data_IF_568643317791
#
_entry.id   IF_568643317791
#
_cell.length_a   1.000
_cell.length_b   1.000
_cell.length_c   1.000
_cell.angle_alpha   90.00
_cell.angle_beta   90.00
_cell.angle_gamma   90.00
#
_symmetry.space_group_name_H-M   'P 1'
#
loop_
_entity.id
_entity.type
_entity.pdbx_description
1 polymer ?
#
# COMPACT_ATOMS: atom_id res chain seq x y z
N UNK A 1 -8.81 -12.27 30.83
CA UNK A 1 -9.53 -12.66 30.52
C UNK A 1 -10.73 -13.97 29.96
N UNK A 2 -12.06 -13.33 30.25
CA UNK A 2 -13.34 -14.10 30.32
C UNK A 2 -14.05 -14.43 29.05
N UNK A 3 -14.34 -15.68 28.79
CA UNK A 3 -15.06 -15.99 27.05
C UNK A 3 -16.43 -16.69 27.16
N UNK A 4 -17.62 -16.24 27.47
CA UNK A 4 -18.80 -16.53 27.85
C UNK A 4 -19.50 -16.77 26.22
N UNK A 5 -20.31 -18.20 26.15
CA UNK A 5 -20.88 -18.35 24.83
C UNK A 5 -22.42 -17.15 24.55
N UNK A 6 -23.01 -17.12 24.15
CA UNK A 6 -23.81 -15.97 23.74
C UNK A 6 -24.67 -16.30 22.49
N UNK A 7 -25.80 -17.21 22.65
CA UNK A 7 -26.08 -17.84 21.51
C UNK A 7 -25.37 -18.26 20.12
N UNK A 8 -25.48 -18.26 18.87
CA UNK A 8 -24.41 -18.51 17.86
C UNK A 8 -23.10 -17.54 17.79
N UNK A 9 -22.54 -16.99 19.20
CA UNK A 9 -21.51 -15.70 19.23
C UNK A 9 -20.76 -16.28 20.12
N UNK A 10 -19.58 -15.88 20.54
CA UNK A 10 -18.68 -15.70 21.63
C UNK A 10 -18.71 -14.12 22.32
N UNK A 11 -18.85 -13.91 23.67
CA UNK A 11 -18.66 -12.77 23.85
C UNK A 11 -17.36 -12.46 24.60
N UNK A 12 -16.69 -11.64 24.58
CA UNK A 12 -15.03 -12.10 25.19
C UNK A 12 -14.90 -10.44 25.94
N UNK A 13 -14.52 -10.59 27.70
CA UNK A 13 -13.79 -9.68 28.13
C UNK A 13 -12.46 -9.74 28.83
N UNK A 14 -11.62 -8.86 28.47
CA UNK A 14 -10.27 -8.74 29.24
C UNK A 14 -10.33 -7.75 29.70
N UNK A 15 -9.55 -8.13 30.97
CA UNK A 15 -9.02 -6.84 32.01
C UNK A 15 -7.42 -6.70 32.47
N UNK A 16 -6.84 -5.53 32.67
CA UNK A 16 -5.51 -5.15 33.24
C UNK A 16 -5.68 -6.42 34.19
N UNK A 17 -3.76 -6.05 34.42
CA UNK A 17 -3.26 -6.96 36.40
C UNK A 17 -4.31 -6.65 37.23
N UNK A 18 -5.03 -5.36 37.65
CA UNK A 18 -5.64 -4.92 38.02
C UNK A 18 -6.85 -4.84 38.39
N UNK A 19 -7.63 -5.74 36.95
CA UNK A 19 -8.89 -5.97 36.70
C UNK A 19 -10.04 -5.14 36.30
N UNK A 20 -9.19 -3.96 36.13
CA UNK A 20 -10.30 -3.01 34.84
C UNK A 20 -10.56 -3.49 33.54
N UNK A 21 -11.33 -3.70 32.98
CA UNK A 21 -11.94 -3.93 31.86
C UNK A 21 -10.88 -3.02 30.59
N UNK A 22 -10.22 -3.91 29.51
CA UNK A 22 -9.43 -3.21 28.78
C UNK A 22 -9.73 -3.76 27.24
N UNK A 23 -10.85 -4.52 26.98
CA UNK A 23 -11.33 -5.37 25.86
C UNK A 23 -12.87 -5.77 26.03
N UNK A 24 -14.07 -5.46 25.62
CA UNK A 24 -15.57 -6.03 25.88
C UNK A 24 -15.75 -6.54 24.20
N UNK A 25 -16.20 -7.07 23.86
CA UNK A 25 -16.16 -7.64 22.82
C UNK A 25 -17.74 -8.38 23.03
N UNK A 26 -18.97 -7.69 22.31
CA UNK A 26 -20.25 -7.74 22.77
C UNK A 26 -21.02 -8.99 22.39
N UNK A 27 -20.33 -9.72 20.66
CA UNK A 27 -20.49 -10.83 20.32
C UNK A 27 -19.48 -11.23 19.04
N UNK A 28 -18.93 -12.15 19.18
CA UNK A 28 -18.08 -12.77 17.93
C UNK A 28 -18.49 -14.14 17.70
N UNK A 29 -18.87 -13.81 16.31
CA UNK A 29 -19.69 -15.08 15.22
C UNK A 29 -18.90 -15.26 14.57
N UNK A 30 -18.26 -16.56 14.30
CA UNK A 30 -17.39 -17.04 13.44
C UNK A 30 -17.93 -18.10 12.64
N UNK A 31 -17.46 -18.07 11.51
CA UNK A 31 -18.06 -18.87 10.39
C UNK A 31 -17.65 -20.14 10.38
N UNK A 32 -18.18 -21.41 10.54
CA UNK A 32 -17.83 -22.35 10.73
C UNK A 32 -16.90 -22.73 9.76
N UNK A 33 -15.59 -23.20 9.42
CA UNK A 33 -14.78 -23.55 8.51
C UNK A 33 -15.15 -24.93 8.73
N UNK A 34 -15.41 -25.22 7.63
CA UNK A 34 -15.65 -27.05 7.07
C UNK A 34 -13.62 -27.58 7.20
N UNK A 35 -13.83 -28.43 7.83
CA UNK A 35 -12.18 -29.39 8.00
C UNK A 35 -12.02 -29.59 6.55
N UNK A 36 -12.91 -29.63 5.70
CA UNK A 36 -11.87 -29.63 4.10
C UNK A 36 -11.38 -28.09 3.65
N UNK A 37 -12.02 -27.40 4.00
CA UNK A 37 -11.33 -26.06 4.09
C UNK A 37 -9.58 -25.90 5.12
N UNK A 38 -9.36 -26.79 5.45
CA UNK A 38 -8.34 -26.61 6.50
C UNK A 38 -7.04 -27.81 5.80
N UNK A 39 -7.23 -27.42 4.82
CA UNK A 39 -6.16 -28.48 3.80
C UNK A 39 -4.75 -28.46 4.73
N UNK A 40 -4.10 -29.87 4.73
CA UNK A 40 -2.68 -29.70 5.59
C UNK A 40 -1.80 -28.86 4.32
N UNK A 41 -0.88 -28.17 4.85
CA UNK A 41 -0.21 -27.61 4.18
C UNK A 41 0.72 -28.13 2.55
N UNK A 42 1.13 -27.84 1.91
CA UNK A 42 0.88 -28.18 0.14
C UNK A 42 -0.01 -28.73 -0.35
N UNK A 43 -1.26 -27.54 -0.86
CA UNK A 43 -1.64 -27.93 -1.97
C UNK A 43 -1.27 -26.56 -2.89
N UNK A 44 -1.02 -27.23 -4.54
CA UNK A 44 -1.37 -25.83 -5.47
C UNK A 44 -1.77 -24.78 -4.82
N UNK A 45 -2.87 -24.76 -3.86
CA UNK A 45 -3.66 -23.46 -3.66
C UNK A 45 -2.77 -22.31 -2.63
N UNK A 46 -1.83 -22.60 -2.20
CA UNK A 46 -0.31 -21.70 -1.55
C UNK A 46 -0.02 -20.75 -2.26
N UNK A 47 -0.26 -20.77 -3.82
CA UNK A 47 0.40 -19.74 -4.72
C UNK A 47 -1.02 -18.85 -5.23
N UNK A 48 -2.00 -19.16 -4.59
CA UNK A 48 -3.27 -17.92 -5.14
C UNK A 48 -3.21 -16.42 -5.02
N UNK A 49 -3.21 -15.65 -5.81
CA UNK A 49 -3.11 -14.28 -6.39
C UNK A 49 -4.49 -13.68 -6.32
N UNK A 50 -4.73 -12.36 -5.52
CA UNK A 50 -5.48 -11.78 -4.78
C UNK A 50 -5.85 -10.44 -5.74
N UNK A 51 -7.33 -10.29 -5.98
CA UNK A 51 -7.42 -8.77 -6.33
C UNK A 51 -8.76 -8.23 -5.37
N UNK A 52 -8.86 -6.59 -5.68
CA UNK A 52 -9.81 -5.70 -5.05
C UNK A 52 -10.80 -5.63 -5.85
N UNK A 53 -12.13 -6.44 -5.43
CA UNK A 53 -13.29 -6.34 -6.40
C UNK A 53 -14.17 -5.40 -5.76
N UNK A 54 -14.73 -4.11 -6.47
CA UNK A 54 -15.72 -3.05 -5.88
C UNK A 54 -17.14 -3.63 -5.90
N UNK A 55 -18.06 -3.94 -5.18
CA UNK A 55 -19.52 -4.16 -5.27
C UNK A 55 -20.45 -3.33 -4.87
N UNK A 56 -21.22 -3.04 -5.81
CA UNK A 56 -22.45 -1.82 -5.76
C UNK A 56 -23.20 -2.47 -4.51
N UNK A 57 -23.34 -1.87 -3.56
CA UNK A 57 -24.34 -2.06 -2.52
C UNK A 57 -25.76 -1.47 -3.19
N UNK A 58 -26.98 -2.40 -2.57
CA UNK A 58 -28.50 -1.58 -2.55
C UNK A 58 -28.18 -0.19 -2.34
N UNK A 59 -29.55 0.56 -2.59
CA UNK A 59 -29.26 2.10 -2.40
C UNK A 59 -29.92 2.07 -0.51
N UNK A 60 -29.04 3.07 -0.22
CA UNK A 60 -28.69 3.31 0.91
C UNK A 60 -30.32 3.89 1.78
N UNK A 61 -30.85 3.17 3.17
CA UNK A 61 -32.23 3.70 3.53
C UNK A 61 -32.58 5.01 3.91
N UNK A 62 -32.97 6.13 3.70
CA UNK A 62 -33.03 7.31 3.92
C UNK A 62 -33.38 7.52 5.03
N UNK A 63 -33.76 6.57 5.95
CA UNK A 63 -34.80 6.87 7.58
C UNK A 63 -33.86 7.02 8.46
N UNK A 64 -32.23 6.31 8.21
CA UNK A 64 -30.99 6.36 8.98
C UNK A 64 -29.99 7.44 9.27
N UNK A 65 -30.32 9.05 9.09
CA UNK A 65 -29.44 9.61 9.07
C UNK A 65 -28.04 9.96 10.07
N UNK A 66 -26.80 9.40 9.36
CA UNK A 66 -25.47 9.50 10.21
C UNK A 66 -24.85 10.93 10.12
N UNK A 67 -24.48 11.46 11.33
CA UNK A 67 -23.67 12.44 11.58
C UNK A 67 -22.46 12.64 11.02
N UNK A 68 -21.61 13.12 10.03
CA UNK A 68 -20.20 13.19 9.40
C UNK A 68 -19.62 13.96 9.74
N UNK A 69 -19.09 14.81 10.19
CA UNK A 69 -17.91 15.47 10.22
C UNK A 69 -16.93 15.41 8.80
N UNK A 70 -16.49 16.23 7.71
CA UNK A 70 -15.66 15.97 6.45
C UNK A 70 -14.62 16.35 6.59
N UNK A 71 -13.22 15.87 5.85
CA UNK A 71 -12.46 15.78 5.50
C UNK A 71 -12.34 15.92 4.24
N UNK A 72 -12.29 17.04 3.18
CA UNK A 72 -12.12 17.19 2.14
C UNK A 72 -10.36 17.04 1.26
N UNK A 73 -10.02 15.66 0.87
CA UNK A 73 -8.65 15.57 0.23
C UNK A 73 -8.56 16.68 -1.31
N UNK A 74 -7.43 17.84 -0.78
CA UNK A 74 -7.03 18.60 -1.93
C UNK A 74 -5.90 17.88 -2.75
N UNK A 75 -5.41 18.37 -3.35
CA UNK A 75 -4.65 18.06 -4.99
C UNK A 75 -3.46 19.06 -4.56
N UNK A 76 -2.23 18.11 -4.93
CA UNK A 76 -0.89 18.79 -4.10
C UNK A 76 -0.01 18.16 -4.47
N UNK A 77 1.67 17.79 -3.83
CA UNK A 77 2.28 17.05 -3.86
C UNK A 77 2.64 15.76 -2.20
N UNK A 78 2.43 14.42 -3.09
CA UNK A 78 1.71 13.53 -1.94
C UNK A 78 2.32 13.73 -0.49
N UNK A 79 3.99 14.23 -0.13
CA UNK A 79 4.34 14.61 0.60
C UNK A 79 3.26 15.95 1.52
N UNK A 80 2.69 17.10 1.12
CA UNK A 80 1.99 17.58 1.42
C UNK A 80 0.55 17.19 1.90
N UNK A 81 -0.43 17.12 0.55
CA UNK A 81 -1.81 16.11 1.08
C UNK A 81 -1.85 15.22 1.89
N UNK A 82 -0.39 13.87 2.22
CA UNK A 82 -0.77 13.19 2.93
C UNK A 82 -0.35 14.01 4.67
N UNK A 83 0.59 14.95 4.81
CA UNK A 83 0.89 15.72 5.70
C UNK A 83 -0.71 16.43 6.27
N UNK A 84 -1.29 17.46 5.22
CA UNK A 84 -2.41 17.86 5.77
C UNK A 84 -3.51 16.94 6.46
N UNK A 85 -3.73 16.04 5.57
CA UNK A 85 -4.68 14.69 6.09
C UNK A 85 -3.95 14.14 7.33
N UNK A 86 -3.11 13.46 7.44
CA UNK A 86 -2.27 13.59 8.88
C UNK A 86 -2.93 14.37 10.15
N UNK A 87 -2.08 15.83 9.86
CA UNK A 87 -2.61 16.68 11.13
C UNK A 87 -4.54 16.59 10.56
N UNK A 88 -5.25 16.83 9.70
CA UNK A 88 -6.43 17.03 9.95
C UNK A 88 -6.92 15.88 10.96
N UNK A 89 -6.46 14.45 10.62
CA UNK A 89 -7.05 13.43 11.40
C UNK A 89 -7.29 13.26 12.49
N UNK A 90 -5.50 13.85 13.12
CA UNK A 90 -4.95 13.80 14.44
C UNK A 90 -6.08 14.62 15.09
N UNK A 91 -6.08 16.02 15.05
CA UNK A 91 -7.04 17.54 15.40
C UNK A 91 -8.27 16.84 15.23
N UNK A 92 -8.99 15.87 14.52
CA UNK A 92 -10.38 15.66 14.64
C UNK A 92 -10.38 14.45 15.71
N UNK A 93 -9.66 13.54 15.92
CA UNK A 93 -9.26 12.55 17.15
C UNK A 93 -9.05 13.06 18.16
N UNK A 94 -8.13 14.20 18.36
CA UNK A 94 -8.23 14.60 19.71
C UNK A 94 -9.17 15.90 20.23
N UNK A 95 -9.97 16.25 19.58
CA UNK A 95 -10.86 17.02 20.10
C UNK A 95 -12.00 16.52 21.07
N UNK A 96 -11.44 17.31 21.85
CA UNK A 96 -12.58 16.83 23.40
C UNK A 96 -14.22 16.66 22.96
N UNK A 97 -14.70 17.84 22.49
CA UNK A 97 -16.04 17.58 21.79
C UNK A 97 -16.02 16.92 20.16
N UNK A 98 -15.46 16.02 19.72
CA UNK A 98 -15.92 15.34 18.69
C UNK A 98 -17.71 14.52 18.87
N UNK A 99 -18.60 15.06 18.67
CA UNK A 99 -19.58 14.58 18.42
C UNK A 99 -19.96 12.92 18.13
N UNK A 100 -21.28 12.58 18.55
CA UNK A 100 -21.08 11.23 17.52
C UNK A 100 -20.91 10.74 16.52
N UNK A 101 -21.02 11.74 15.76
CA UNK A 101 -20.37 11.73 14.02
C UNK A 101 -19.28 10.99 14.15
N UNK A 102 -19.42 10.47 12.82
CA UNK A 102 -17.95 9.97 12.05
C UNK A 102 -16.90 10.81 11.61
N UNK A 103 -15.82 10.52 10.95
CA UNK A 103 -15.22 11.51 10.08
C UNK A 103 -15.32 11.03 8.70
N UNK A 104 -15.58 11.59 7.77
CA UNK A 104 -15.36 10.93 6.07
C UNK A 104 -14.40 11.69 5.61
N UNK A 105 -13.43 11.05 5.55
CA UNK A 105 -12.35 10.88 4.37
C UNK A 105 -12.73 10.93 3.10
N UNK A 106 -13.04 12.36 2.66
CA UNK A 106 -12.96 12.18 0.98
C UNK A 106 -11.62 12.37 -0.27
N UNK A 107 -11.95 11.29 -0.93
CA UNK A 107 -10.91 11.83 -2.15
C UNK A 107 -11.62 11.61 -3.34
N UNK A 108 -10.94 11.60 -4.54
CA UNK A 108 -11.17 11.94 -5.93
C UNK A 108 -10.52 11.10 -6.61
N UNK A 109 -11.09 9.56 -7.51
CA UNK A 109 -10.28 8.68 -8.05
C UNK A 109 -9.07 8.40 -7.50
N UNK A 110 -9.27 7.96 -5.96
CA UNK A 110 -7.66 7.38 -5.39
C UNK A 110 -8.00 5.87 -5.28
N UNK A 111 -9.21 5.21 -6.11
CA UNK A 111 -8.98 3.76 -6.08
C UNK A 111 -9.81 3.42 -7.87
N UNK A 112 -9.34 1.96 -8.14
CA UNK A 112 -10.00 1.70 -8.86
C UNK A 112 -11.38 0.98 -8.83
N UNK A 113 -12.51 1.87 -8.63
CA UNK A 113 -13.53 0.67 -8.57
C UNK A 113 -14.44 1.07 -9.31
N UNK A 114 -14.49 1.43 -10.78
CA UNK A 114 -15.34 1.14 -12.11
C UNK A 114 -14.29 1.00 -13.29
N UNK A 115 -14.72 0.46 -14.13
CA UNK A 115 -14.05 -0.42 -15.20
C UNK A 115 -13.90 1.42 -15.72
N UNK A 116 -12.71 1.53 -16.21
CA UNK A 116 -12.17 2.70 -17.11
C UNK A 116 -11.47 4.09 -15.88
N UNK A 117 -11.34 3.63 -14.51
CA UNK A 117 -11.06 4.66 -13.82
C UNK A 117 -9.46 4.81 -14.09
N UNK A 118 -9.03 6.07 -14.11
CA UNK A 118 -7.69 6.20 -13.75
C UNK A 118 -7.17 6.64 -12.19
N UNK A 119 -6.10 6.15 -11.36
CA UNK A 119 -6.08 6.13 -10.14
C UNK A 119 -5.49 7.21 -9.91
N UNK A 120 -5.45 8.34 -8.81
CA UNK A 120 -4.97 9.16 -8.72
C UNK A 120 -3.62 8.72 -7.20
N UNK A 121 -2.78 8.67 -7.84
CA UNK A 121 -1.52 8.01 -6.53
C UNK A 121 -1.70 9.14 -5.10
N UNK A 122 -1.88 10.25 -5.42
CA UNK A 122 -1.94 10.82 -3.92
C UNK A 122 -2.97 10.77 -3.11
N UNK A 123 -4.22 10.92 -3.86
CA UNK A 123 -5.47 9.75 -2.80
C UNK A 123 -5.13 8.49 -2.43
N UNK A 124 -4.47 7.86 -3.34
CA UNK A 124 -4.45 6.49 -3.01
C UNK A 124 -2.86 6.27 -1.96
N UNK A 125 -2.02 7.01 -1.59
CA UNK A 125 -1.56 6.83 -0.75
C UNK A 125 -2.30 7.62 0.71
N UNK A 126 -3.72 8.79 0.51
CA UNK A 126 -4.27 9.27 1.68
C UNK A 126 -5.37 7.64 2.09
N UNK A 127 -5.34 7.38 0.98
CA UNK A 127 -5.91 5.74 1.50
C UNK A 127 -4.99 4.74 2.29
N UNK A 128 -4.12 4.51 1.83
CA UNK A 128 -3.10 4.12 2.63
C UNK A 128 -2.59 4.50 3.75
N UNK A 129 -2.20 5.62 4.08
CA UNK A 129 -2.42 6.66 5.81
C UNK A 129 -3.59 6.28 6.33
N UNK A 130 -4.92 6.37 6.32
CA UNK A 130 -6.28 6.23 6.81
C UNK A 130 -6.79 5.02 7.15
N UNK A 131 -6.41 4.12 6.43
CA UNK A 131 -6.40 2.26 6.75
C UNK A 131 -5.55 2.21 8.14
N UNK A 132 -4.34 2.93 8.28
CA UNK A 132 -4.11 2.42 9.39
C UNK A 132 -4.74 3.16 10.52
N UNK A 133 -4.89 4.62 10.12
CA UNK A 133 -5.26 5.16 11.23
C UNK A 133 -7.52 4.68 11.84
N UNK A 134 -7.65 3.84 10.66
CA UNK A 134 -9.41 3.39 10.84
C UNK A 134 -8.86 1.84 11.70
N UNK A 135 -7.62 1.33 11.32
CA UNK A 135 -7.10 0.07 12.51
C UNK A 135 -6.75 0.22 13.41
N UNK A 136 -6.39 1.82 14.06
CA UNK A 136 -6.11 2.22 15.42
C UNK A 136 -7.25 2.82 16.30
N UNK A 137 -8.11 3.44 15.62
CA UNK A 137 -9.54 3.65 16.24
C UNK A 137 -10.97 3.63 15.08
N UNK A 138 -11.68 1.79 15.27
CA UNK A 138 -12.45 1.60 14.94
C UNK A 138 -13.77 2.37 14.67
N UNK A 139 -14.31 2.13 13.80
CA UNK A 139 -15.66 2.44 13.51
C UNK A 139 -15.84 4.72 13.88
N UNK A 140 -14.86 4.97 13.34
CA UNK A 140 -14.34 6.66 13.80
C UNK A 140 -14.44 7.13 12.62
N UNK A 141 -13.65 6.30 11.42
CA UNK A 141 -13.28 7.21 10.23
C UNK A 141 -13.99 6.20 9.16
N UNK A 142 -14.54 6.99 8.14
CA UNK A 142 -15.20 6.56 6.93
C UNK A 142 -13.97 6.88 5.66
N UNK A 143 -13.41 6.01 5.07
CA UNK A 143 -12.73 6.90 3.40
C UNK A 143 -14.25 6.62 2.50
N UNK A 144 -13.98 7.86 1.12
CA UNK A 144 -15.21 8.26 0.43
C UNK A 144 -14.24 8.36 -0.66
N UNK A 145 -14.39 7.37 -1.65
CA UNK A 145 -14.03 7.98 -2.78
C UNK A 145 -14.68 8.11 -3.94
N UNK A 146 -15.01 9.45 -4.41
CA UNK A 146 -15.73 10.01 -5.02
C UNK A 146 -14.99 9.94 -6.63
N UNK A 147 -15.85 10.00 -8.10
CA UNK A 147 -15.78 10.35 -9.15
C UNK A 147 -14.48 11.62 -9.41
N UNK A 148 -13.48 11.18 -9.99
CA UNK A 148 -12.64 11.26 -10.83
C UNK A 148 -13.32 12.56 -11.12
N UNK A 149 -14.24 12.98 -12.31
CA UNK A 149 -14.56 14.18 -12.83
C UNK A 149 -15.36 14.64 -11.75
N UNK A 150 -15.93 14.59 -10.72
CA UNK A 150 -16.24 15.56 -9.87
C UNK A 150 -15.21 17.00 -9.67
N UNK A 151 -16.12 18.23 -9.81
CA UNK A 151 -15.17 19.05 -9.51
C UNK A 151 -14.68 19.72 -7.94
N UNK A 152 -13.59 20.36 -7.78
CA UNK A 152 -13.07 20.49 -6.44
C UNK A 152 -13.78 21.38 -5.49
N UNK A 153 -14.46 20.99 -4.26
CA UNK A 153 -15.14 21.49 -3.49
C UNK A 153 -16.68 21.44 -3.84
N UNK A 154 -17.52 20.77 -4.78
CA UNK A 154 -18.57 20.41 -5.21
C UNK A 154 -18.75 19.54 -3.87
N UNK A 155 -20.23 19.40 -3.11
CA UNK A 155 -21.02 19.01 -1.80
C UNK A 155 -21.08 17.46 -1.99
N UNK A 156 -20.11 16.82 -1.81
CA UNK A 156 -20.34 15.06 -1.09
C UNK A 156 -21.77 14.71 -0.96
N UNK A 157 -22.90 14.34 -1.42
CA UNK A 157 -23.84 13.78 -1.09
C UNK A 157 -23.29 12.82 0.35
N UNK A 158 -23.32 12.75 1.74
CA UNK A 158 -23.01 11.76 2.31
C UNK A 158 -24.23 10.86 2.66
N UNK A 159 -25.13 11.81 2.40
CA UNK A 159 -26.42 10.99 2.63
C UNK A 159 -26.76 9.84 1.63
N UNK A 160 -25.93 9.46 0.91
CA UNK A 160 -25.41 7.79 0.04
C UNK A 160 -25.44 7.01 0.93
N UNK A 161 -24.52 7.43 1.94
CA UNK A 161 -24.07 6.17 3.33
C UNK A 161 -24.83 6.33 4.57
N UNK A 162 -26.35 6.96 4.06
CA UNK A 162 -27.18 6.25 5.48
C UNK A 162 -27.19 5.06 5.56
N UNK A 163 -27.10 3.85 6.88
CA UNK A 163 -26.92 2.71 6.90
C UNK A 163 -26.32 1.47 6.03
N UNK A 164 -24.80 2.47 6.02
CA UNK A 164 -24.01 1.72 5.63
C UNK A 164 -23.03 1.55 6.29
N UNK A 165 -22.52 0.46 6.76
CA UNK A 165 -22.16 -0.09 8.15
C UNK A 165 -20.85 -0.88 7.09
N UNK A 166 -19.75 0.51 6.61
CA UNK A 166 -18.29 -0.12 5.54
C UNK A 166 -17.75 1.51 5.62
N UNK A 167 -16.23 0.93 6.09
CA UNK A 167 -15.44 1.89 6.93
C UNK A 167 -14.92 2.63 5.39
N UNK A 168 -14.89 1.81 4.24
CA UNK A 168 -14.57 2.08 3.06
C UNK A 168 -15.27 2.11 1.80
N UNK A 169 -15.49 3.19 0.81
CA UNK A 169 -16.77 2.79 0.16
C UNK A 169 -16.21 3.97 -0.88
N UNK A 170 -16.59 3.53 -2.78
CA UNK A 170 -16.53 4.14 -3.45
C UNK A 170 -17.69 4.86 -3.44
N UNK A 171 -18.06 6.36 -4.71
CA UNK A 171 -19.21 6.25 -4.86
C UNK A 171 -19.01 6.83 -7.12
N UNK A 172 -19.37 5.89 -7.45
CA UNK A 172 -19.53 6.02 -8.64
C UNK A 172 -21.01 6.48 -9.63
N UNK A 173 -21.25 7.62 -10.04
CA UNK A 173 -22.59 7.67 -10.74
C UNK A 173 -23.66 7.83 -9.58
N UNK A 174 -23.27 7.88 -8.34
CA UNK A 174 -24.54 8.12 -7.66
C UNK A 174 -24.58 6.82 -6.62
N UNK A 175 -24.26 5.40 -7.47
CA UNK A 175 -23.78 4.11 -6.79
C UNK A 175 -22.88 4.12 -6.10
N UNK A 176 -22.83 3.53 -4.72
CA UNK A 176 -22.13 3.05 -3.54
C UNK A 176 -22.06 1.65 -3.56
N UNK A 177 -20.46 1.90 -3.47
CA UNK A 177 -19.56 0.35 -3.98
C UNK A 177 -18.71 0.56 -2.55
N UNK A 178 -18.48 -1.06 -2.12
CA UNK A 178 -17.63 -1.40 -1.42
C UNK A 178 -16.20 -2.31 -1.70
N UNK A 179 -14.99 -2.69 -1.33
CA UNK A 179 -13.74 -3.43 -1.86
C UNK A 179 -14.60 -4.62 -0.94
N UNK A 180 -14.06 -5.81 -1.53
CA UNK A 180 -13.76 -7.16 -1.42
C UNK A 180 -12.19 -7.56 -2.09
N UNK A 181 -11.65 -8.55 -0.84
CA UNK A 181 -10.32 -9.36 -1.85
C UNK A 181 -11.42 -10.35 -2.19
N UNK A 182 -10.89 -10.51 -3.81
CA UNK A 182 -11.14 -11.61 -4.32
C UNK A 182 -10.32 -12.69 -5.03
N UNK A 183 -10.28 -13.84 -5.12
CA UNK A 183 -8.97 -14.44 -5.57
C UNK A 183 -8.77 -14.49 -7.65
N UNK A 184 -7.85 -14.13 -8.17
CA UNK A 184 -7.87 -14.63 -9.48
C UNK A 184 -7.63 -15.84 -9.91
N UNK A 185 -8.22 -15.95 -10.84
CA UNK A 185 -8.14 -17.33 -11.60
C UNK A 185 -7.44 -17.10 -12.62
N UNK A 186 -5.84 -18.44 -11.92
CA UNK A 186 -4.32 -18.51 -12.29
C UNK A 186 -4.64 -18.21 -13.73
N UNK A 187 -4.03 -17.32 -14.10
CA UNK A 187 -3.46 -16.84 -15.99
C UNK A 187 -2.46 -16.70 -15.85
N UNK A 188 -1.42 -17.31 -15.44
CA UNK A 188 0.08 -17.45 -16.20
C UNK A 188 0.32 -17.04 -17.19
N UNK A 189 0.75 -15.92 -17.35
CA UNK A 189 1.01 -15.20 -18.46
C UNK A 189 2.87 -14.62 -18.33
N UNK A 190 3.53 -15.28 -18.84
CA UNK A 190 5.21 -15.55 -19.56
C UNK A 190 5.02 -14.07 -19.95
N UNK A 191 5.85 -12.99 -18.95
CA UNK A 191 6.23 -11.99 -20.06
C UNK A 191 7.64 -12.19 -20.59
N UNK A 192 8.50 -12.18 -21.74
CA UNK A 192 9.36 -12.27 -21.79
C UNK A 192 10.47 -11.24 -21.66
N UNK A 193 11.89 -11.38 -21.44
CA UNK A 193 12.75 -10.39 -20.60
C UNK A 193 13.53 -10.61 -21.69
N UNK A 194 14.42 -9.47 -22.04
CA UNK A 194 15.68 -9.27 -22.78
C UNK A 194 16.88 -9.60 -21.52
N UNK A 195 17.37 -10.69 -21.79
CA UNK A 195 18.29 -11.35 -20.67
C UNK A 195 19.54 -10.77 -20.86
N UNK A 196 20.04 -10.05 -21.98
CA UNK A 196 21.10 -9.37 -22.35
C UNK A 196 21.10 -7.37 -22.21
N UNK A 197 19.77 -7.02 -22.07
CA UNK A 197 19.38 -5.96 -20.84
C UNK A 197 20.30 -5.77 -19.73
N UNK A 198 19.72 -4.88 -19.12
CA UNK A 198 20.43 -4.19 -17.89
C UNK A 198 19.21 -4.38 -16.87
N UNK A 199 19.12 -4.71 -16.01
CA UNK A 199 17.94 -4.72 -14.60
C UNK A 199 18.49 -4.20 -13.86
N UNK A 200 17.64 -2.94 -13.23
CA UNK A 200 18.05 -1.79 -12.36
C UNK A 200 17.37 -2.69 -11.04
N UNK A 201 18.08 -2.97 -9.86
CA UNK A 201 17.30 -2.77 -8.40
C UNK A 201 17.74 -1.86 -7.63
N UNK A 202 16.62 -1.08 -7.26
CA UNK A 202 16.67 -0.35 -6.42
C UNK A 202 16.57 -1.15 -4.71
N UNK A 203 17.53 -0.64 -3.56
CA UNK A 203 17.31 -1.79 -2.37
C UNK A 203 18.02 -2.80 -2.75
N UNK A 204 18.83 -2.84 -4.09
CA UNK A 204 19.27 -4.13 -4.34
C UNK A 204 20.31 -4.59 -3.51
N UNK A 205 21.04 -4.35 -2.64
CA UNK A 205 22.16 -4.60 -1.36
C UNK A 205 20.93 -5.32 -0.10
N UNK A 206 19.75 -5.03 0.09
CA UNK A 206 18.80 -5.12 0.62
C UNK A 206 18.82 -6.59 0.95
N UNK A 207 18.13 -6.91 1.71
CA UNK A 207 17.55 -8.25 2.18
C UNK A 207 16.85 -8.78 0.45
N UNK A 208 15.40 -8.30 0.48
CA UNK A 208 14.42 -8.63 -0.54
C UNK A 208 15.12 -8.52 -2.05
N UNK A 209 15.86 -7.11 -2.11
CA UNK A 209 16.97 -6.73 -3.40
C UNK A 209 18.03 -7.93 -3.94
N UNK A 210 18.67 -8.66 -2.41
CA UNK A 210 19.35 -9.41 -3.01
C UNK A 210 18.64 -10.83 -3.78
N UNK A 211 17.72 -10.97 -2.82
CA UNK A 211 16.73 -12.67 -3.13
C UNK A 211 16.13 -12.32 -4.12
N UNK A 212 15.96 -11.57 -4.58
CA UNK A 212 15.29 -11.04 -6.30
C UNK A 212 16.28 -10.92 -6.81
N UNK A 213 17.49 -10.28 -6.93
CA UNK A 213 18.50 -10.73 -7.88
C UNK A 213 19.09 -11.83 -8.41
N UNK A 214 19.16 -12.84 -7.19
CA UNK A 214 19.19 -14.63 -7.70
C UNK A 214 18.38 -14.59 -8.36
N UNK A 215 17.21 -14.70 -7.74
CA UNK A 215 16.03 -15.14 -8.64
C UNK A 215 15.99 -14.76 -9.92
N UNK A 216 16.19 -13.98 -10.29
CA UNK A 216 16.61 -13.15 -11.74
C UNK A 216 17.49 -13.60 -12.69
N UNK A 217 18.50 -13.74 -11.47
CA UNK A 217 19.93 -14.36 -12.26
C UNK A 217 19.46 -15.85 -12.51
N UNK A 218 19.08 -17.00 -11.42
CA UNK A 218 18.83 -18.23 -11.44
C UNK A 218 17.61 -18.70 -12.30
N UNK A 219 16.48 -18.23 -12.29
CA UNK A 219 15.18 -18.31 -12.80
C UNK A 219 15.06 -17.85 -14.53
N UNK A 220 15.06 -16.53 -14.35
CA UNK A 220 15.31 -15.61 -15.68
C UNK A 220 15.99 -15.62 -16.65
N UNK A 221 17.49 -15.76 -16.59
CA UNK A 221 18.65 -16.07 -16.88
C UNK A 221 19.14 -14.95 -17.29
N UNK A 222 18.91 -13.25 -16.23
CA UNK A 222 19.37 -11.68 -16.27
C UNK A 222 20.63 -12.00 -16.00
N UNK A 223 21.38 -11.19 -17.13
CA UNK A 223 22.59 -11.49 -16.80
C UNK A 223 23.63 -9.95 -16.78
N UNK A 224 22.80 -9.15 -16.45
CA UNK A 224 23.15 -7.33 -16.53
C UNK A 224 22.42 -7.23 -15.22
N UNK A 225 22.96 -7.07 -14.07
CA UNK A 225 22.49 -5.99 -13.22
C UNK A 225 22.84 -4.98 -12.42
N UNK A 226 22.18 -3.85 -12.14
CA UNK A 226 22.50 -2.50 -11.54
C UNK A 226 21.76 -2.78 -10.26
N UNK A 227 22.74 -2.45 -8.94
CA UNK A 227 21.97 -2.97 -7.53
C UNK A 227 22.20 -1.46 -7.34
N UNK A 228 21.43 -0.66 -7.14
CA UNK A 228 21.38 0.34 -6.50
C UNK A 228 20.60 0.39 -4.66
N UNK A 229 21.69 1.29 -4.27
CA UNK A 229 21.33 1.61 -2.89
C UNK A 229 21.93 2.84 -2.26
N UNK A 230 21.20 3.43 -1.01
CA UNK A 230 22.22 4.69 -0.28
C UNK A 230 23.71 3.82 0.28
N UNK A 231 24.24 3.41 0.38
CA UNK A 231 25.05 2.80 0.89
C UNK A 231 26.48 2.12 -0.29
N UNK A 232 25.38 1.35 -1.36
CA UNK A 232 26.14 1.07 -2.56
C UNK A 232 27.42 0.03 -2.32
N UNK A 233 28.38 -0.37 -2.94
CA UNK A 233 29.56 -0.84 -2.25
C UNK A 233 29.70 -1.22 -0.95
N UNK A 234 29.83 0.06 -0.45
CA UNK A 234 29.80 0.22 1.17
C UNK A 234 28.92 -0.80 1.92
N UNK A 235 27.64 -1.21 1.43
CA UNK A 235 26.59 -1.61 2.19
C UNK A 235 27.52 -2.95 2.35
N UNK A 236 26.68 -3.27 3.48
CA UNK A 236 27.19 -4.67 4.26
C UNK A 236 26.83 -6.10 3.62
N UNK A 237 27.94 -6.96 3.04
CA UNK A 237 27.81 -7.97 2.53
C UNK A 237 27.66 -7.64 1.05
N UNK A 238 27.80 -6.32 0.35
CA UNK A 238 27.66 -5.99 -0.80
C UNK A 238 28.17 -6.58 -1.89
N UNK A 239 29.64 -6.73 -1.34
CA UNK A 239 30.94 -7.48 -1.84
C UNK A 239 30.71 -9.33 -2.37
N UNK A 240 30.47 -9.48 -1.18
CA UNK A 240 29.85 -11.09 -1.38
C UNK A 240 28.62 -11.13 -2.27
N UNK A 241 27.45 -10.66 -1.69
CA UNK A 241 26.77 -10.87 -2.99
C UNK A 241 27.33 -10.24 -4.68
N UNK A 242 27.62 -9.51 -4.91
CA UNK A 242 28.07 -9.25 -6.51
C UNK A 242 29.07 -10.31 -6.78
N UNK A 243 29.74 -11.41 -5.71
CA UNK A 243 30.57 -12.31 -5.80
C UNK A 243 29.93 -13.48 -6.62
N UNK A 244 28.69 -13.29 -5.45
CA UNK A 244 27.74 -14.86 -5.36
C UNK A 244 26.66 -14.85 -6.90
N UNK A 245 26.28 -13.79 -7.01
CA UNK A 245 25.54 -13.11 -8.24
C UNK A 245 26.31 -13.28 -9.65
N UNK A 246 27.84 -13.15 -9.63
CA UNK A 246 28.59 -13.77 -10.59
C UNK A 246 28.80 -15.00 -10.63
N UNK A 247 28.85 -16.17 -9.72
CA UNK A 247 29.38 -17.31 -9.63
C UNK A 247 27.83 -17.98 -10.05
N UNK A 248 26.39 -17.05 -10.18
CA UNK A 248 25.45 -17.96 -10.43
C UNK A 248 25.10 -17.58 -12.38
N UNK A 249 26.04 -16.86 -12.44
CA UNK A 249 25.81 -17.00 -14.22
C UNK A 249 25.75 -15.10 -14.48
N UNK A 250 25.37 -14.18 -13.78
CA UNK A 250 25.52 -12.80 -14.07
C UNK A 250 27.08 -12.37 -14.68
N UNK A 251 27.22 -11.86 -15.64
CA UNK A 251 28.40 -11.56 -16.66
C UNK A 251 28.52 -9.56 -16.17
N UNK A 252 27.63 -9.00 -15.51
CA UNK A 252 28.05 -7.74 -15.13
C UNK A 252 27.16 -7.54 -13.78
N UNK A 253 28.03 -7.29 -13.08
CA UNK A 253 27.13 -6.85 -11.28
C UNK A 253 27.48 -5.82 -10.97
N UNK A 254 26.85 -4.36 -11.14
CA UNK A 254 27.33 -3.08 -10.64
C UNK A 254 26.45 -2.67 -9.74
N UNK A 255 27.11 -2.67 -8.25
CA UNK A 255 26.74 -1.86 -7.48
C UNK A 255 26.95 -0.01 -6.95
N UNK A 256 25.80 0.68 -7.00
CA UNK A 256 26.11 2.05 -6.90
C UNK A 256 25.24 2.83 -6.20
N UNK A 257 26.15 3.55 -5.52
CA UNK A 257 25.62 4.36 -4.62
C UNK A 257 24.75 5.77 -4.91
N UNK A 258 23.81 5.41 -4.84
CA UNK A 258 22.63 6.51 -5.45
C UNK A 258 20.95 6.04 -4.17
N UNK A 259 20.92 7.68 -4.07
CA UNK A 259 19.14 7.79 -3.10
C UNK A 259 18.38 7.88 -4.57
N UNK A 260 17.73 7.00 -4.72
CA UNK A 260 17.13 7.13 -6.38
C UNK A 260 15.58 7.98 -6.14
N UNK A 261 15.34 8.50 -4.96
CA UNK A 261 14.54 9.82 -4.54
C UNK A 261 15.19 11.20 -4.63
N UNK A 262 16.92 11.52 -5.00
CA UNK A 262 17.39 12.22 -5.40
C UNK A 262 17.42 11.89 -7.09
N UNK A 263 16.73 12.54 -7.65
CA UNK A 263 16.06 12.44 -9.25
C UNK A 263 17.29 13.05 -10.18
N UNK A 264 17.93 13.56 -9.71
CA UNK A 264 19.68 14.02 -10.69
C UNK A 264 20.64 13.00 -10.67
N UNK A 265 20.99 12.37 -9.44
CA UNK A 265 21.74 11.58 -8.86
C UNK A 265 20.85 10.60 -9.61
N UNK A 266 19.97 9.86 -9.83
CA UNK A 266 19.28 8.69 -10.26
C UNK A 266 19.42 8.95 -11.90
N UNK A 267 18.87 10.10 -12.62
CA UNK A 267 19.47 10.41 -13.66
C UNK A 267 20.80 10.10 -14.16
N UNK A 268 21.83 10.62 -13.40
CA UNK A 268 23.25 10.48 -13.56
C UNK A 268 23.77 9.17 -13.92
N UNK A 269 23.24 8.03 -12.48
CA UNK A 269 23.67 6.94 -12.97
C UNK A 269 22.52 5.59 -13.82
N UNK A 270 21.52 7.12 -14.32
CA UNK A 270 20.69 6.13 -15.60
C UNK A 270 21.14 6.61 -17.12
N UNK A 271 22.21 7.56 -17.38
CA UNK A 271 22.94 7.87 -18.56
C UNK A 271 24.10 7.09 -18.40
N UNK A 272 24.60 6.38 -17.30
CA UNK A 272 26.18 5.89 -17.42
C UNK A 272 25.40 4.02 -18.00
N UNK A 273 24.86 3.97 -18.09
CA UNK A 273 24.03 2.27 -18.70
C UNK A 273 24.60 2.51 -20.02
N UNK A 274 25.18 1.15 -20.52
CA UNK A 274 25.65 1.27 -22.11
C UNK A 274 24.66 0.99 -22.65
N UNK A 275 24.63 1.74 -24.11
CA UNK A 275 24.20 2.06 -25.24
C UNK A 275 24.01 0.34 -26.02
N UNK A 276 25.12 -0.68 -25.87
CA UNK A 276 25.02 -2.05 -25.90
C UNK A 276 24.60 -3.50 -24.84
N UNK A 277 24.11 -2.53 -23.89
CA UNK A 277 22.78 -3.44 -22.82
C UNK A 277 21.91 -2.45 -21.87
N UNK A 278 20.93 -2.16 -23.29
CA UNK A 278 20.13 -0.96 -22.56
C UNK A 278 19.34 -2.00 -21.44
N UNK A 279 19.11 -0.04 -20.55
CA UNK A 279 18.21 -0.61 -19.47
C UNK A 279 17.03 -1.29 -19.72
N UNK A 280 16.95 -2.57 -19.38
CA UNK A 280 15.34 -3.22 -20.08
C UNK A 280 14.74 -3.52 -18.92
N UNK A 281 14.61 -3.61 -17.46
CA UNK A 281 13.96 -3.70 -16.31
C UNK A 281 14.39 -2.93 -15.20
N UNK A 282 13.21 -2.06 -14.65
CA UNK A 282 13.17 -1.64 -13.21
C UNK A 282 12.62 -2.51 -12.13
N UNK A 283 13.06 -2.98 -11.16
CA UNK A 283 12.24 -3.19 -9.91
C UNK A 283 13.04 -2.32 -8.77
N UNK A 284 12.07 -1.78 -7.71
CA UNK A 284 11.82 -0.74 -6.80
C UNK A 284 11.68 -1.70 -5.87
N UNK A 285 12.65 -2.06 -4.73
CA UNK A 285 12.39 -2.56 -3.62
C UNK A 285 13.30 -2.09 -2.81
N UNK A 286 13.38 -0.63 -2.61
CA UNK A 286 13.68 0.22 -1.68
C UNK A 286 12.46 0.20 -1.09
N UNK A 287 12.68 0.50 0.42
CA UNK A 287 12.12 0.99 1.52
C UNK A 287 12.83 1.19 2.88
N UNK A 288 12.09 1.99 3.94
CA UNK A 288 12.15 2.17 5.22
C UNK A 288 11.09 1.44 6.02
N UNK A 289 11.20 0.95 7.43
CA UNK A 289 10.42 1.04 8.24
C UNK A 289 10.29 2.11 9.46
N UNK A 290 9.44 2.82 9.73
CA UNK A 290 9.52 3.88 11.06
C UNK A 290 8.10 4.04 11.39
N UNK A 291 7.84 2.62 12.06
CA UNK A 291 6.67 2.20 13.00
C UNK A 291 6.43 3.69 14.09
N UNK A 292 4.80 3.55 14.07
CA UNK A 292 4.79 4.55 15.22
C UNK A 292 3.06 4.63 15.06
N UNK A 293 2.42 4.44 16.40
CA UNK A 293 0.78 4.98 16.57
C UNK A 293 0.66 5.97 15.91
N UNK A 294 -0.60 6.36 14.94
CA UNK A 294 -1.16 7.09 14.38
C UNK A 294 -1.30 8.83 14.61
N UNK A 295 -1.53 8.68 16.30
CA UNK A 295 -1.44 9.98 16.88
C UNK A 295 -0.21 10.69 17.13
N UNK A 296 0.89 9.68 17.16
CA UNK A 296 2.23 10.23 17.37
C UNK A 296 2.67 10.26 15.94
N UNK A 297 2.03 10.11 14.94
CA UNK A 297 3.23 10.41 13.54
C UNK A 297 3.57 11.70 13.44
N UNK A 298 4.71 12.30 13.22
CA UNK A 298 4.70 13.48 12.16
C UNK A 298 4.66 13.26 10.80
N UNK A 299 5.08 14.59 10.49
CA UNK A 299 5.28 14.79 8.97
C UNK A 299 6.78 14.54 8.32
N UNK A 300 7.43 14.49 9.64
CA UNK A 300 9.23 14.30 8.76
C UNK A 300 9.34 12.87 8.85
N UNK A 301 8.50 12.06 9.67
CA UNK A 301 8.52 10.34 10.15
C UNK A 301 7.83 9.93 8.54
N UNK A 302 6.40 10.52 8.37
CA UNK A 302 6.22 10.31 7.42
C UNK A 302 7.17 10.75 6.01
N UNK A 303 7.03 11.49 5.90
CA UNK A 303 8.12 12.08 4.60
C UNK A 303 9.69 11.44 4.68
N UNK A 304 9.73 10.76 5.32
CA UNK A 304 11.14 9.95 5.58
C UNK A 304 10.31 8.47 4.90
N UNK A 305 9.59 7.73 5.29
CA UNK A 305 9.26 6.82 4.23
C UNK A 305 8.48 7.02 2.75
N UNK A 306 7.95 7.88 2.72
CA UNK A 306 7.37 8.10 1.37
C UNK A 306 8.70 8.29 -0.13
N UNK A 307 9.40 9.53 1.02
CA UNK A 307 10.42 9.49 0.03
C UNK A 307 11.49 8.16 -0.57
N UNK A 308 11.59 7.15 0.45
CA UNK A 308 12.45 5.95 0.09
C UNK A 308 11.05 4.78 -1.44
N UNK A 309 10.05 4.96 -1.17
CA UNK A 309 9.16 4.33 -1.78
C UNK A 309 8.58 5.39 -3.09
N UNK A 310 7.66 6.37 -2.63
CA UNK A 310 6.73 7.32 -3.75
C UNK A 310 7.92 8.08 -4.66
N UNK A 311 8.42 8.88 -3.87
CA UNK A 311 9.05 9.73 -4.24
C UNK A 311 10.44 9.42 -5.41
N UNK A 312 10.58 8.19 -4.81
CA UNK A 312 11.83 7.41 -5.63
C UNK A 312 11.08 6.66 -6.81
N UNK A 313 10.24 6.17 -6.76
CA UNK A 313 8.93 5.34 -7.79
C UNK A 313 8.68 6.48 -8.91
N UNK A 314 8.02 7.51 -8.35
CA UNK A 314 8.01 8.57 -9.12
C UNK A 314 9.08 9.10 -10.35
N UNK A 315 10.36 9.22 -9.43
CA UNK A 315 11.77 9.51 -10.30
C UNK A 315 11.95 8.40 -11.54
N UNK A 316 11.59 7.00 -10.90
CA UNK A 316 12.14 6.15 -11.95
C UNK A 316 10.98 6.40 -13.12
N UNK A 317 9.85 6.09 -12.76
CA UNK A 317 8.71 6.44 -13.89
C UNK A 317 8.88 7.02 -14.74
N UNK A 318 9.64 8.69 -14.48
CA UNK A 318 9.83 9.79 -14.84
C UNK A 318 10.80 9.38 -16.23
N UNK A 319 11.81 9.31 -15.52
CA UNK A 319 14.02 9.21 -16.05
C UNK A 319 13.61 7.47 -16.49
N UNK A 320 12.46 6.68 -16.69
CA UNK A 320 12.55 5.65 -17.49
C UNK A 320 11.69 5.54 -18.85
N UNK A 321 10.84 6.45 -18.62
CA UNK A 321 9.90 6.36 -19.95
C UNK A 321 10.16 6.14 -21.08
N UNK A 322 11.37 6.69 -21.44
CA UNK A 322 11.85 6.73 -22.67
C UNK A 322 12.99 5.09 -23.22
N UNK A 323 12.92 4.77 -22.08
CA UNK A 323 13.36 3.04 -21.93
C UNK A 323 12.36 1.93 -22.37
N UNK A 324 12.66 0.65 -23.89
CA UNK A 324 11.89 0.09 -23.97
C UNK A 324 11.99 -1.16 -22.74
N UNK A 325 11.52 -0.94 -21.86
CA UNK A 325 11.33 -1.87 -20.26
C UNK A 325 10.37 -2.76 -20.75
N UNK A 326 10.89 -4.30 -20.40
CA UNK A 326 10.01 -5.24 -20.74
C UNK A 326 9.53 -5.61 -19.14
N UNK A 327 10.21 -4.84 -18.16
CA UNK A 327 9.49 -4.84 -16.67
C UNK A 327 9.48 -3.35 -16.04
N UNK A 328 8.44 -3.07 -15.11
CA UNK A 328 8.90 -2.61 -14.10
C UNK A 328 7.95 -2.38 -13.20
N UNK A 329 8.47 -2.96 -11.91
CA UNK A 329 7.86 -3.55 -10.57
C UNK A 329 8.06 -3.09 -9.43
N UNK A 330 7.08 -2.73 -8.83
CA UNK A 330 7.44 -2.18 -7.36
C UNK A 330 6.56 -2.96 -6.48
N UNK A 331 7.72 -3.34 -5.33
CA UNK A 331 7.64 -3.57 -4.12
C UNK A 331 6.33 -2.84 -3.00
N UNK A 332 5.39 -3.61 -3.46
CA UNK A 332 4.45 -2.89 -2.46
C UNK A 332 4.29 -3.72 -1.21
N UNK A 333 2.90 -3.55 -0.33
CA UNK A 333 2.89 -4.07 0.94
C UNK A 333 1.42 -4.37 1.27
N UNK A 334 0.80 -5.73 2.09
CA UNK A 334 -0.54 -5.67 2.21
C UNK A 334 -0.56 -4.53 3.16
N UNK A 335 0.13 -4.25 3.59
CA UNK A 335 -0.14 -2.61 5.11
C UNK A 335 -0.89 -1.73 4.18
N UNK A 336 -0.56 -1.61 2.44
CA UNK A 336 -1.32 -0.82 1.81
C UNK A 336 -2.84 -0.84 1.32
N UNK A 337 -3.19 -2.08 1.15
CA UNK A 337 -4.54 -2.89 1.29
C UNK A 337 -5.70 -3.05 2.40
N UNK A 338 -4.59 -3.52 3.67
CA UNK A 338 -5.92 -3.92 4.67
C UNK A 338 -5.63 -2.65 5.79
N UNK A 339 -4.49 -1.78 5.53
CA UNK A 339 -4.24 -0.93 7.15
C UNK A 339 -3.15 -2.12 8.38
N UNK A 340 -2.54 -1.30 8.52
CA UNK A 340 -1.78 -2.07 9.68
C UNK A 340 -1.59 -1.05 10.69
N UNK A 341 -1.39 -1.33 12.40
CA UNK A 341 -1.40 -0.25 13.43
C UNK A 341 -0.23 -0.53 13.18
N UNK A 342 0.14 1.26 13.41
CA UNK A 342 1.60 1.59 13.46
C UNK A 342 2.60 2.00 12.44
N UNK A 343 1.37 1.62 11.33
CA UNK A 343 2.18 1.45 10.18
C UNK A 343 1.68 2.54 9.01
N UNK A 344 1.16 3.71 9.42
CA UNK A 344 0.63 4.51 8.86
C UNK A 344 1.38 5.07 7.08
N UNK A 345 2.37 5.76 8.13
CA UNK A 345 3.53 6.10 6.79
C UNK A 345 4.07 5.31 5.45
N UNK A 346 4.38 3.79 6.42
CA UNK A 346 4.12 2.59 5.29
C UNK A 346 2.97 2.49 4.62
N UNK A 347 2.12 2.47 5.02
CA UNK A 347 0.85 2.27 4.34
C UNK A 347 0.46 3.02 3.46
N UNK A 348 0.57 4.26 3.36
CA UNK A 348 0.48 5.52 2.38
C UNK A 348 1.64 5.39 1.79
N UNK A 349 3.05 5.16 1.88
CA UNK A 349 4.26 5.36 0.56
C UNK A 349 3.99 3.79 -0.16
N UNK A 350 2.81 2.58 -0.05
CA UNK A 350 2.74 1.52 -0.62
C UNK A 350 2.11 1.61 -1.29
N UNK A 351 0.68 2.53 -1.11
CA UNK A 351 -0.61 2.63 -1.52
C UNK A 351 -0.01 3.50 -2.79
#
# INVERSE_FOLDING_TARGET
MAVHAQGDGVRVQAADGAGRPVLAVASLVSREVAADQLSPAGTPDDDALFTIEWKTLPPADPSAPEDFSTLLVGGGPVEQVTGEVLRGVQEWLEAEETPAARLAVVTRGAVLAGPGDSVDPVGAAVWGLVRSAQSEHPDRIVLVDTDPTTAVGDEVDLGLLAGVDEPQVAVREGQVLVPRLARIASATRSVPVDRDGTVLITGGTGTLGGLLARHLVVGHGIRRLLLLSRQGPDAPGAADLAAELSSLGAVDVRIVACDAADRDALATVLADIPRNAPLTGVVHAAGVLDDGVFTALTQERLNTVLRAKATAAANLDELTRGADLDLFVLYSSASATFGTPGQANYAAANA
#
